data_IF_383710360772
#
_entry.id   IF_383710360772
#
_cell.length_a   1.000
_cell.length_b   1.000
_cell.length_c   1.000
_cell.angle_alpha   90.00
_cell.angle_beta   90.00
_cell.angle_gamma   90.00
#
_symmetry.space_group_name_H-M   'P 1'
#
loop_
_entity.id
_entity.type
_entity.pdbx_description
1 polymer ?
#
# COMPACT_ATOMS: atom_id res chain seq x y z
N UNK A 1 52.44 -16.47 49.24
CA UNK A 1 51.51 -16.59 48.99
C UNK A 1 50.06 -16.22 49.03
N UNK A 2 49.91 -14.81 48.15
CA UNK A 2 48.84 -14.36 48.23
C UNK A 2 48.71 -13.42 47.30
N UNK A 3 47.92 -13.35 46.18
CA UNK A 3 47.52 -12.38 45.18
C UNK A 3 47.48 -12.59 44.10
N UNK A 4 47.66 -14.19 43.10
CA UNK A 4 47.01 -14.48 42.04
C UNK A 4 45.59 -14.83 41.92
N UNK A 5 44.34 -15.04 43.01
CA UNK A 5 43.07 -15.57 42.54
C UNK A 5 42.61 -13.81 42.52
N UNK A 6 42.83 -12.83 42.92
CA UNK A 6 42.23 -11.34 42.47
C UNK A 6 42.47 -11.49 41.43
N UNK A 7 43.52 -11.42 40.48
CA UNK A 7 44.02 -11.05 39.54
C UNK A 7 42.79 -11.62 38.91
N UNK A 8 42.62 -13.09 38.53
CA UNK A 8 41.82 -13.94 37.68
C UNK A 8 40.61 -13.85 38.03
N UNK A 9 39.90 -12.82 38.71
CA UNK A 9 38.54 -12.33 38.86
C UNK A 9 38.11 -10.95 38.37
N UNK A 10 39.14 -9.97 38.32
CA UNK A 10 39.12 -8.95 37.63
C UNK A 10 38.80 -8.96 35.63
N UNK A 11 39.77 -10.19 35.43
CA UNK A 11 39.83 -10.14 34.04
C UNK A 11 38.74 -10.74 33.51
N UNK A 12 37.55 -11.92 34.52
CA UNK A 12 36.56 -12.15 34.44
C UNK A 12 35.10 -11.54 33.91
N UNK A 13 35.35 -10.35 34.99
CA UNK A 13 34.13 -9.14 35.19
C UNK A 13 34.29 -8.32 33.97
N UNK A 14 35.98 -7.43 33.63
CA UNK A 14 35.50 -6.54 32.35
C UNK A 14 35.45 -7.00 31.14
N UNK A 15 35.54 -9.03 30.55
CA UNK A 15 35.38 -9.94 29.47
C UNK A 15 33.82 -9.77 29.61
N UNK A 16 33.04 -10.02 30.70
CA UNK A 16 31.58 -10.26 30.60
C UNK A 16 31.10 -8.83 30.28
N UNK A 17 31.69 -7.65 30.57
CA UNK A 17 30.80 -6.21 30.87
C UNK A 17 31.44 -6.03 29.00
N UNK A 18 32.32 -6.16 27.94
CA UNK A 18 32.76 -6.05 26.85
C UNK A 18 31.68 -6.80 26.14
N UNK A 19 31.08 -7.78 26.54
CA UNK A 19 30.71 -9.09 25.74
C UNK A 19 29.14 -8.55 25.71
N UNK A 20 28.32 -7.98 26.48
CA UNK A 20 27.25 -7.57 27.33
C UNK A 20 26.86 -6.21 26.30
N UNK A 21 28.37 -5.67 25.70
CA UNK A 21 27.85 -4.43 24.87
C UNK A 21 27.84 -4.47 23.08
N UNK A 22 27.98 -5.69 22.48
CA UNK A 22 28.17 -6.40 21.21
C UNK A 22 26.76 -6.86 20.92
N UNK A 23 26.18 -6.63 21.36
CA UNK A 23 24.55 -7.36 21.00
C UNK A 23 23.09 -6.47 20.68
N UNK A 24 23.45 -5.21 20.83
CA UNK A 24 22.13 -4.01 20.29
C UNK A 24 22.69 -4.25 18.41
N UNK A 25 22.53 -5.24 17.88
CA UNK A 25 22.11 -4.57 16.79
C UNK A 25 21.19 -3.47 16.45
N UNK A 26 21.58 -2.90 15.47
CA UNK A 26 20.66 -1.57 14.89
C UNK A 26 19.91 -2.73 14.24
N UNK A 27 18.23 -2.68 14.54
CA UNK A 27 17.46 -3.07 14.05
C UNK A 27 17.62 -2.40 12.70
N UNK A 28 17.34 -3.35 11.53
CA UNK A 28 17.54 -2.60 9.94
C UNK A 28 16.38 -2.09 9.82
N UNK A 29 16.37 -0.76 8.95
CA UNK A 29 15.00 -0.15 8.59
C UNK A 29 14.29 -1.09 8.13
N UNK A 30 12.87 -1.22 8.04
CA UNK A 30 12.00 -1.88 7.62
C UNK A 30 12.05 -1.68 6.10
N UNK A 31 11.65 -2.76 5.38
CA UNK A 31 11.69 -2.60 3.63
C UNK A 31 10.43 -2.14 3.21
N UNK A 32 10.90 -1.80 2.19
CA UNK A 32 9.09 -1.20 1.18
C UNK A 32 8.20 -2.41 1.42
N UNK A 33 8.55 -3.53 1.64
CA UNK A 33 7.61 -4.76 1.63
C UNK A 33 7.26 -4.47 2.99
N UNK A 34 7.80 -4.08 3.76
CA UNK A 34 7.66 -4.42 5.60
C UNK A 34 6.57 -3.47 6.09
N UNK A 35 6.58 -2.02 5.07
CA UNK A 35 5.82 -1.42 5.65
C UNK A 35 3.82 -1.39 5.00
N UNK A 36 4.34 -2.45 4.25
CA UNK A 36 2.53 -3.02 3.56
C UNK A 36 2.70 -4.43 3.84
N UNK A 37 3.56 -4.92 5.07
CA UNK A 37 3.05 -6.32 5.28
C UNK A 37 1.46 -6.99 5.71
N UNK A 38 0.50 -5.68 6.60
CA UNK A 38 -0.67 -5.69 6.70
C UNK A 38 -1.76 -5.98 5.44
N UNK A 39 -0.78 -6.25 4.37
CA UNK A 39 -2.03 -5.79 2.77
C UNK A 39 -1.48 -7.45 2.37
N UNK A 40 -0.75 -8.18 2.76
CA UNK A 40 -0.49 -9.77 2.11
C UNK A 40 -1.20 -10.45 2.39
N UNK A 41 -1.62 -11.37 1.40
CA UNK A 41 -2.69 -12.68 1.19
C UNK A 41 -4.21 -11.57 1.36
N UNK A 42 -4.25 -10.24 0.83
CA UNK A 42 -5.44 -9.51 0.79
C UNK A 42 -5.90 -9.91 -1.17
N UNK A 43 -7.30 -10.34 -0.74
CA UNK A 43 -7.63 -10.40 -2.06
C UNK A 43 -8.47 -9.11 -2.63
N UNK A 44 -8.22 -8.87 -3.80
CA UNK A 44 -8.26 -7.99 -4.42
C UNK A 44 -9.20 -8.53 -5.66
N UNK A 45 -10.47 -7.67 -6.57
CA UNK A 45 -10.53 -8.10 -7.70
C UNK A 45 -10.03 -6.44 -8.49
N UNK A 46 -9.56 -6.31 -9.60
CA UNK A 46 -9.33 -5.27 -10.55
C UNK A 46 -10.11 -5.78 -11.54
N UNK A 47 -11.26 -4.84 -11.69
CA UNK A 47 -11.97 -4.56 -12.96
C UNK A 47 -11.12 -3.83 -14.34
N UNK A 48 -11.17 -4.22 -15.60
CA UNK A 48 -10.00 -3.40 -16.35
C UNK A 48 -10.55 -3.69 -17.81
N UNK A 49 -10.28 -3.18 -18.78
CA UNK A 49 -10.78 -2.69 -20.12
C UNK A 49 -9.86 -3.64 -20.55
N UNK A 50 -9.92 -4.57 -22.13
CA UNK A 50 -8.60 -5.59 -23.03
C UNK A 50 -7.86 -5.02 -22.48
N UNK A 51 -7.16 -3.65 -23.26
CA UNK A 51 -6.30 -3.81 -23.95
C UNK A 51 -5.23 -1.81 -23.11
N UNK A 52 -5.96 -2.22 -21.72
CA UNK A 52 -5.10 -1.31 -20.81
C UNK A 52 -3.72 -1.74 -20.07
N UNK A 53 -2.88 -1.27 -20.92
CA UNK A 53 -1.61 -1.67 -20.56
C UNK A 53 -1.52 -1.16 -18.77
N UNK A 54 -1.47 0.32 -18.46
CA UNK A 54 -0.95 0.77 -17.48
C UNK A 54 -1.95 -0.49 -16.28
N UNK A 55 -3.37 -0.05 -16.71
CA UNK A 55 -3.98 -1.30 -15.49
C UNK A 55 -3.21 -2.55 -15.18
N UNK A 56 -2.52 -3.25 -16.25
CA UNK A 56 -1.27 -5.05 -15.84
C UNK A 56 -0.47 -4.40 -15.16
N UNK A 57 -0.01 -3.20 -15.60
CA UNK A 57 1.09 -2.33 -14.24
C UNK A 57 0.68 -2.29 -13.16
N UNK A 58 -0.79 -1.99 -13.38
CA UNK A 58 -0.80 -1.86 -11.75
C UNK A 58 -1.40 -3.05 -11.05
N UNK A 59 -2.02 -3.63 -11.49
CA UNK A 59 -2.01 -5.17 -11.37
C UNK A 59 -0.83 -6.21 -10.84
N UNK A 60 0.37 -5.88 -11.45
CA UNK A 60 2.07 -6.11 -10.92
C UNK A 60 2.31 -5.31 -9.81
N UNK A 61 1.79 -4.33 -9.66
CA UNK A 61 2.37 -3.03 -8.34
C UNK A 61 1.91 -3.98 -6.96
N UNK A 62 0.36 -3.98 -7.32
CA UNK A 62 -0.48 -4.93 -6.46
C UNK A 62 0.30 -6.00 -5.90
N UNK A 63 0.75 -6.67 -6.65
CA UNK A 63 0.68 -7.92 -6.60
C UNK A 63 2.55 -8.22 -5.77
N UNK A 64 3.35 -7.12 -6.46
CA UNK A 64 4.73 -7.20 -5.92
C UNK A 64 4.52 -6.84 -4.22
N UNK A 65 3.33 -6.35 -3.75
CA UNK A 65 3.27 -6.29 -2.61
C UNK A 65 2.10 -7.74 -1.43
N UNK A 66 2.45 -8.35 -2.07
CA UNK A 66 1.74 -9.63 -1.60
C UNK A 66 -0.21 -9.41 -1.77
N UNK A 67 -0.46 -8.53 -2.55
CA UNK A 67 -2.11 -8.50 -3.00
C UNK A 67 -2.31 -9.80 -3.41
N UNK A 68 -3.24 -10.36 -3.26
CA UNK A 68 -3.78 -11.54 -4.33
C UNK A 68 -4.88 -10.71 -5.10
N UNK A 69 -4.37 -10.46 -6.85
CA UNK A 69 -5.26 -10.04 -7.77
C UNK A 69 -6.00 -11.11 -8.47
N UNK A 70 -7.23 -11.20 -8.48
CA UNK A 70 -8.35 -11.54 -9.79
C UNK A 70 -8.18 -10.57 -11.02
N UNK A 71 -7.83 -10.70 -11.48
CA UNK A 71 -8.18 -9.39 -13.14
C UNK A 71 -8.99 -10.33 -13.65
N UNK A 72 -10.05 -9.37 -13.85
CA UNK A 72 -11.31 -9.01 -14.62
C UNK A 72 -11.55 -8.20 -15.36
N UNK A 73 -11.64 -9.23 -16.96
CA UNK A 73 -11.29 -8.02 -18.18
C UNK A 73 -12.91 -7.97 -18.74
N UNK A 74 -13.21 -7.08 -18.99
CA UNK A 74 -14.86 -6.67 -19.50
C UNK A 74 -14.54 -5.30 -20.50
N UNK A 75 -14.91 -5.58 -21.61
CA UNK A 75 -15.55 -4.21 -22.47
C UNK A 75 -16.58 -3.29 -21.40
N UNK A 76 -17.73 -3.80 -20.80
CA UNK A 76 -18.15 -2.81 -20.29
C UNK A 76 -17.80 -1.71 -18.84
N UNK A 77 -17.02 -1.31 -19.51
CA UNK A 77 -16.22 -0.60 -17.47
C UNK A 77 -16.76 0.41 -16.93
N UNK A 78 -17.95 0.93 -17.97
CA UNK A 78 -18.99 1.81 -17.75
C UNK A 78 -19.84 1.51 -16.56
N UNK A 79 -20.79 0.08 -16.66
CA UNK A 79 -21.36 -0.91 -16.12
C UNK A 79 -20.93 -1.05 -14.72
N UNK A 80 -18.93 -1.60 -14.92
CA UNK A 80 -18.79 -1.93 -13.55
C UNK A 80 -19.10 -0.70 -12.65
N UNK A 81 -18.34 0.75 -13.22
CA UNK A 81 -18.38 2.15 -12.28
C UNK A 81 -19.90 2.59 -12.27
N UNK A 82 -20.70 1.97 -12.46
CA UNK A 82 -21.70 2.64 -12.29
C UNK A 82 -22.21 1.40 -11.14
N UNK A 83 -22.13 0.54 -11.30
CA UNK A 83 -22.59 -1.12 -10.50
C UNK A 83 -21.59 -0.70 -8.81
N UNK A 84 -20.32 0.13 -8.34
CA UNK A 84 -19.50 0.63 -7.89
C UNK A 84 -19.91 2.28 -7.30
N UNK A 85 -20.67 2.67 -7.80
CA UNK A 85 -21.09 4.44 -7.55
C UNK A 85 -20.00 5.06 -7.75
N UNK A 86 -19.24 5.00 -8.88
CA UNK A 86 -17.66 5.76 -9.55
C UNK A 86 -18.99 6.82 -10.41
N UNK A 87 -18.14 8.29 -10.30
CA UNK A 87 -19.29 9.27 -10.80
C UNK A 87 -18.16 9.01 -12.25
N UNK A 88 -19.00 9.78 -13.48
CA UNK A 88 -18.40 9.28 -14.35
C UNK A 88 -17.19 10.19 -14.56
N UNK A 89 -17.46 11.71 -13.96
CA UNK A 89 -16.53 12.75 -14.44
C UNK A 89 -15.57 12.37 -13.02
N UNK A 90 -15.66 11.46 -12.04
CA UNK A 90 -14.28 11.15 -11.08
C UNK A 90 -13.51 9.65 -12.13
N UNK A 91 -14.20 9.13 -13.07
CA UNK A 91 -13.67 7.91 -13.23
C UNK A 91 -12.34 7.92 -13.49
N UNK A 92 -11.58 6.88 -13.48
CA UNK A 92 -10.58 6.16 -14.28
C UNK A 92 -10.26 4.95 -15.04
N UNK A 93 -9.18 4.69 -15.54
CA UNK A 93 -9.27 3.24 -16.65
C UNK A 93 -9.44 2.07 -15.81
N UNK A 94 -9.55 1.74 -14.75
CA UNK A 94 -10.07 0.66 -13.64
C UNK A 94 -10.34 0.83 -12.65
N UNK A 95 -11.24 -0.27 -12.04
CA UNK A 95 -11.80 0.38 -10.41
C UNK A 95 -11.98 -1.50 -10.12
N UNK A 96 -10.72 -1.24 -8.81
CA UNK A 96 -10.56 -2.41 -7.73
C UNK A 96 -11.61 -2.50 -6.77
N UNK A 97 -11.95 -3.70 -6.48
CA UNK A 97 -12.55 -4.19 -4.78
C UNK A 97 -11.65 -4.48 -3.92
N UNK A 98 -11.49 -4.03 -3.14
CA UNK A 98 -10.95 -4.72 -1.83
C UNK A 98 -11.19 -4.56 -0.50
N UNK A 99 -11.67 -5.55 0.57
CA UNK A 99 -11.49 -5.41 1.73
C UNK A 99 -12.92 -4.51 1.58
N UNK A 100 -14.10 -4.75 1.01
CA UNK A 100 -15.21 -4.37 0.77
C UNK A 100 -15.29 -2.91 0.84
N UNK A 101 -14.04 -2.54 0.29
CA UNK A 101 -14.00 -0.69 -0.18
C UNK A 101 -13.86 -0.97 -1.71
N UNK A 102 -14.02 -0.14 -2.81
CA UNK A 102 -13.79 0.15 -4.06
C UNK A 102 -12.45 1.04 -4.32
N UNK A 103 -11.78 0.90 -5.07
CA UNK A 103 -10.97 1.70 -4.97
C UNK A 103 -10.53 2.15 -6.62
N UNK A 104 -10.97 3.71 -7.06
CA UNK A 104 -10.99 4.21 -8.34
C UNK A 104 -9.66 4.45 -9.01
N UNK A 105 -9.05 3.72 -10.09
CA UNK A 105 -7.61 3.98 -10.31
C UNK A 105 -6.21 3.90 -10.26
N UNK A 106 -5.12 4.42 -10.48
CA UNK A 106 -3.53 4.43 -10.03
C UNK A 106 -3.58 4.77 -8.60
N UNK A 107 -4.02 4.28 -7.68
CA UNK A 107 -4.09 3.96 -6.67
C UNK A 107 -2.63 4.12 -5.44
N UNK A 108 -2.04 4.97 -4.91
CA UNK A 108 -1.17 4.63 -3.97
C UNK A 108 -1.29 4.14 -3.14
N UNK A 109 -0.47 2.89 -2.51
CA UNK A 109 -0.89 1.78 -1.21
C UNK A 109 -0.86 2.47 0.15
N UNK A 110 -0.05 3.64 -0.03
CA UNK A 110 -0.11 4.75 1.76
C UNK A 110 -1.78 4.93 1.32
N UNK A 111 -2.76 5.29 0.29
CA UNK A 111 -4.12 5.50 0.54
C UNK A 111 -5.03 4.17 0.26
N UNK A 112 -4.77 3.04 0.08
CA UNK A 112 -4.82 1.61 0.24
C UNK A 112 -4.98 1.30 1.89
N UNK A 113 -3.87 1.59 2.46
CA UNK A 113 -3.77 1.15 3.85
C UNK A 113 -4.45 2.16 4.65
N UNK A 114 -4.33 2.92 4.33
CA UNK A 114 -5.22 4.33 5.15
C UNK A 114 -6.53 3.56 5.32
N UNK A 115 -7.04 3.33 4.40
CA UNK A 115 -8.47 3.29 3.95
C UNK A 115 -8.80 2.02 4.66
N UNK A 116 -8.10 0.55 4.52
CA UNK A 116 -8.62 -0.53 5.30
C UNK A 116 -7.97 -0.64 6.57
N UNK A 117 -7.11 -0.01 7.08
CA UNK A 117 -6.56 0.37 8.58
C UNK A 117 -8.08 1.07 9.07
N UNK A 118 -8.27 2.41 8.60
CA UNK A 118 -9.34 3.36 9.16
C UNK A 118 -10.65 3.14 9.48
N UNK A 119 -10.83 2.02 8.03
CA UNK A 119 -12.46 1.54 7.76
C UNK A 119 -13.65 2.65 7.79
N UNK A 120 -13.31 4.27 7.35
CA UNK A 120 -14.37 4.99 7.88
C UNK A 120 -15.90 4.51 6.77
N UNK A 121 -17.03 5.33 7.17
CA UNK A 121 -18.30 4.64 6.46
C UNK A 121 -18.53 4.89 5.56
N UNK A 122 -17.24 4.72 3.95
CA UNK A 122 -17.74 5.55 2.42
C UNK A 122 -17.65 4.54 1.84
N UNK A 123 -17.98 4.02 0.57
CA UNK A 123 -18.44 2.88 -0.38
C UNK A 123 -16.70 2.66 -0.40
N UNK A 124 -15.68 3.72 -0.68
CA UNK A 124 -14.34 3.88 -1.35
C UNK A 124 -13.87 5.08 -1.43
N UNK A 125 -12.64 4.86 -2.27
CA UNK A 125 -12.15 6.15 -2.26
C UNK A 125 -11.12 6.30 -4.23
N UNK A 126 -10.94 7.52 -4.79
CA UNK A 126 -10.51 7.13 -6.37
C UNK A 126 -9.20 8.50 -6.20
N UNK A 127 -8.58 7.82 -7.57
CA UNK A 127 -7.93 9.01 -8.02
C UNK A 127 -8.14 9.32 -9.47
N UNK A 128 -8.63 10.71 -9.95
CA UNK A 128 -9.36 10.77 -11.51
C UNK A 128 -8.34 10.45 -12.21
N UNK A 129 -8.62 10.30 -13.63
CA UNK A 129 -7.96 10.22 -14.73
C UNK A 129 -7.07 8.93 -14.64
N UNK A 130 -5.24 9.28 -15.11
CA UNK A 130 -4.28 9.01 -14.59
C UNK A 130 -3.26 9.49 -15.00
N UNK A 131 -2.86 9.87 -13.67
CA UNK A 131 -2.07 11.33 -13.55
C UNK A 131 -0.73 9.95 -13.65
N UNK A 132 0.62 11.13 -13.84
CA UNK A 132 1.73 10.76 -14.40
C UNK A 132 2.94 10.21 -13.04
N UNK A 133 3.33 9.37 -13.31
CA UNK A 133 4.38 8.45 -11.83
C UNK A 133 3.31 8.01 -10.90
N UNK A 134 2.03 8.26 -11.08
CA UNK A 134 0.95 6.95 -10.39
C UNK A 134 1.10 6.10 -10.85
N UNK A 135 1.13 4.67 -9.46
CA UNK A 135 1.54 3.30 -9.78
C UNK A 135 0.90 2.45 -11.16
N UNK A 136 1.76 2.24 -11.48
CA UNK A 136 1.26 1.91 -13.00
C UNK A 136 1.53 2.18 -13.89
N UNK A 137 1.42 4.03 -13.69
CA UNK A 137 1.58 4.99 -14.91
C UNK A 137 3.25 5.19 -14.95
N UNK A 138 3.60 5.34 -16.03
CA UNK A 138 4.66 5.87 -16.12
C UNK A 138 4.89 7.56 -16.23
N UNK A 139 6.20 8.00 -16.26
CA UNK A 139 6.74 9.59 -15.82
C UNK A 139 7.03 9.63 -14.37
N UNK A 140 7.37 10.65 -14.05
CA UNK A 140 7.40 11.50 -12.74
C UNK A 140 5.98 11.88 -12.05
N UNK A 141 5.82 12.03 -11.11
CA UNK A 141 5.08 12.63 -9.54
C UNK A 141 5.60 14.02 -10.00
N UNK A 142 4.27 14.93 -10.60
CA UNK A 142 4.83 16.12 -10.71
C UNK A 142 3.65 17.47 -9.97
N UNK A 143 2.59 16.45 -9.57
CA UNK A 143 1.78 17.46 -8.01
C UNK A 143 1.23 16.23 -7.63
N UNK A 144 0.82 17.02 -6.00
CA UNK A 144 0.41 16.00 -5.42
C UNK A 144 -1.05 15.01 -5.83
N UNK A 145 -1.27 14.41 -5.55
CA UNK A 145 -2.10 12.85 -6.03
C UNK A 145 -3.71 13.66 -5.25
N UNK A 146 -4.31 14.38 -5.72
CA UNK A 146 -5.79 14.36 -4.79
C UNK A 146 -6.57 12.88 -5.20
N UNK A 147 -6.86 12.19 -3.78
CA UNK A 147 -7.69 11.15 -3.58
C UNK A 147 -8.74 11.38 -3.11
N UNK A 148 -9.83 11.25 -3.33
CA UNK A 148 -11.28 11.59 -2.80
C UNK A 148 -11.85 10.31 -2.48
N UNK A 149 -12.68 10.55 -1.54
CA UNK A 149 -13.94 9.53 -0.99
C UNK A 149 -14.88 9.23 -2.00
N UNK A 150 -15.57 8.18 -1.88
CA UNK A 150 -16.88 8.06 -2.45
C UNK A 150 -18.17 7.94 -1.46
N UNK A 151 -18.79 8.07 -1.50
CA UNK A 151 -19.91 8.26 -0.60
C UNK A 151 -21.31 7.44 -1.25
N UNK A 152 -21.74 6.94 -0.34
CA UNK A 152 -23.49 6.81 -0.78
C UNK A 152 -24.06 7.64 -1.58
N UNK A 153 -24.47 6.81 -2.30
CA UNK A 153 -25.15 7.92 -3.78
C UNK A 153 -24.24 8.91 -5.09
N UNK A 154 -23.10 8.35 -4.62
CA UNK A 154 -22.20 8.76 -5.18
C UNK A 154 -21.83 10.41 -5.56
N UNK A 155 -21.80 11.04 -4.07
CA UNK A 155 -20.86 11.80 -3.85
C UNK A 155 -19.79 12.02 -3.68
N UNK A 156 -18.52 12.58 -3.75
CA UNK A 156 -17.77 12.64 -3.89
C UNK A 156 -17.12 14.03 -2.67
N UNK A 157 -15.63 13.17 -1.60
CA UNK A 157 -15.56 13.97 -0.47
C UNK A 157 -13.73 14.32 -0.91
N UNK A 158 -13.22 14.85 -0.26
CA UNK A 158 -11.83 14.90 0.10
C UNK A 158 -11.25 13.84 0.78
N UNK A 159 -10.24 13.06 0.52
CA UNK A 159 -9.83 11.83 1.47
C UNK A 159 -8.05 12.37 1.81
N UNK A 160 -7.28 12.56 0.78
CA UNK A 160 -5.76 12.63 1.03
C UNK A 160 -5.36 13.39 0.16
N UNK A 161 -3.91 13.93 0.51
CA UNK A 161 -3.39 14.38 -0.82
C UNK A 161 -1.79 13.50 -0.86
N UNK A 162 -1.53 13.00 -0.99
CA UNK A 162 -0.20 12.44 -1.49
C UNK A 162 0.69 12.86 -2.64
#
# INVERSE_FOLDING_TARGET
MKNSKKIFLSIIIIGVVVLGLAWMSPASPPTLKDAWAHLDGLEAQVYKSPNCGCCDNYIGYLKRYGIEVERIVTDEMDEIKDKYGVPYDHSSCHTMTIGGYVVEGHMPLEAVSKLLKEKPSIMGIGLQGMPSGSPGMPGVKNSDFAVYSILEGGEIGSYLNL
#
